data_IF_800240796522
#
_entry.id   IF_800240796522
#
_cell.length_a   1.000
_cell.length_b   1.000
_cell.length_c   1.000
_cell.angle_alpha   90.00
_cell.angle_beta   90.00
_cell.angle_gamma   90.00
#
_symmetry.space_group_name_H-M   'P 1'
#
loop_
_entity.id
_entity.type
_entity.pdbx_description
1 polymer ?
#
# COMPACT_ATOMS: atom_id res chain seq x y z
N UNK A 1 17.89 48.90 3.57
CA UNK A 1 17.42 47.62 2.97
C UNK A 1 18.05 46.08 2.89
N UNK A 2 19.46 46.41 3.60
CA UNK A 2 20.48 44.79 3.97
C UNK A 2 19.78 44.26 4.63
N UNK A 3 19.24 44.91 6.08
CA UNK A 3 18.01 44.40 7.15
C UNK A 3 17.02 42.99 7.20
N UNK A 4 16.51 43.32 5.97
CA UNK A 4 15.56 42.46 5.78
C UNK A 4 15.97 41.35 4.80
N UNK A 5 16.90 41.33 4.10
CA UNK A 5 17.65 40.25 3.29
C UNK A 5 17.95 39.07 4.51
N UNK A 6 18.89 39.49 5.86
CA UNK A 6 19.13 38.73 6.45
C UNK A 6 17.84 37.79 7.56
N UNK A 7 16.36 38.52 7.26
CA UNK A 7 15.45 37.98 8.11
C UNK A 7 14.98 36.92 6.91
N UNK A 8 14.76 37.54 5.65
CA UNK A 8 14.34 36.21 4.75
C UNK A 8 15.15 35.04 5.02
N UNK A 9 16.25 35.77 4.94
CA UNK A 9 17.34 34.07 4.93
C UNK A 9 17.13 33.25 6.27
N UNK A 10 17.00 33.73 7.60
CA UNK A 10 16.86 33.19 8.59
C UNK A 10 15.24 32.16 8.81
N UNK A 11 14.26 32.84 8.03
CA UNK A 11 13.26 32.04 7.81
C UNK A 11 12.92 31.51 7.16
N UNK A 12 13.85 31.39 5.89
CA UNK A 12 14.26 30.27 4.80
C UNK A 12 14.62 28.56 5.55
N UNK A 13 15.92 28.78 7.04
CA UNK A 13 16.21 27.93 7.13
C UNK A 13 16.08 26.95 8.20
N UNK A 14 14.51 27.30 8.63
CA UNK A 14 13.91 27.14 9.50
C UNK A 14 12.80 25.75 8.84
N UNK A 15 12.62 25.78 7.35
CA UNK A 15 12.04 24.85 6.67
C UNK A 15 12.52 23.55 6.33
N UNK A 16 13.66 23.26 7.08
CA UNK A 16 14.18 21.91 6.62
C UNK A 16 12.75 20.82 7.25
N UNK A 17 11.87 20.94 6.90
CA UNK A 17 10.59 19.81 7.11
C UNK A 17 11.83 18.74 6.32
N UNK A 18 12.28 17.39 6.74
CA UNK A 18 12.43 16.63 6.43
C UNK A 18 11.71 16.32 4.93
N UNK A 19 12.40 15.84 4.10
CA UNK A 19 11.67 15.84 3.04
C UNK A 19 11.27 14.28 2.47
N UNK A 20 9.94 13.98 2.42
CA UNK A 20 9.69 12.20 2.78
C UNK A 20 9.74 12.08 0.76
N UNK A 21 10.55 11.05 0.93
CA UNK A 21 10.80 10.54 -0.56
C UNK A 21 9.93 9.49 -1.03
N UNK A 22 9.22 9.80 -1.88
CA UNK A 22 8.52 8.40 -2.81
C UNK A 22 9.36 6.79 -2.80
N UNK A 23 9.43 6.00 -1.40
CA UNK A 23 10.37 5.01 -1.28
C UNK A 23 9.77 3.56 -2.41
N UNK A 24 8.43 3.45 -2.06
CA UNK A 24 7.93 2.40 -2.86
C UNK A 24 6.47 2.71 -3.63
N UNK A 25 5.88 3.07 -4.79
CA UNK A 25 4.77 2.55 -5.00
C UNK A 25 4.48 1.18 -5.70
N UNK A 26 3.23 1.09 -5.19
CA UNK A 26 2.51 -0.54 -5.51
C UNK A 26 1.45 -0.10 -6.64
N UNK A 27 1.22 -0.90 -7.87
CA UNK A 27 0.39 -0.26 -8.43
C UNK A 27 -0.88 -1.36 -8.53
N UNK A 28 -2.16 -0.93 -9.12
CA UNK A 28 -3.17 -2.01 -9.06
C UNK A 28 -2.60 -3.28 -10.35
N UNK A 29 -1.90 -2.91 -11.00
CA UNK A 29 -1.44 -4.31 -12.31
C UNK A 29 -0.80 -5.42 -11.11
N UNK A 30 0.36 -4.72 -9.95
CA UNK A 30 1.21 -5.46 -9.35
C UNK A 30 0.13 -6.38 -7.85
N UNK A 31 -0.77 -5.58 -7.64
CA UNK A 31 -1.83 -6.31 -6.61
C UNK A 31 -2.90 -7.29 -7.63
N UNK A 32 -2.94 -7.35 -8.68
CA UNK A 32 -4.16 -8.19 -9.89
C UNK A 32 -2.88 -9.44 -9.64
N UNK A 33 -1.43 -8.93 -10.12
CA UNK A 33 -0.72 -10.04 -10.27
C UNK A 33 -0.47 -11.32 -9.19
N UNK A 34 -0.03 -10.05 -7.83
CA UNK A 34 -0.25 -10.80 -6.47
C UNK A 34 -1.33 -11.68 -6.26
N UNK A 35 -2.41 -11.38 -6.37
CA UNK A 35 -3.40 -12.42 -6.04
C UNK A 35 -3.93 -13.22 -7.28
N UNK A 36 -3.45 -13.31 -8.55
CA UNK A 36 -3.77 -14.36 -9.33
C UNK A 36 -2.55 -15.50 -9.10
N UNK A 37 -0.74 -15.19 -8.63
CA UNK A 37 0.12 -15.59 -8.20
C UNK A 37 -0.29 -16.51 -6.74
N UNK A 38 -1.01 -15.77 -5.98
CA UNK A 38 -0.87 -16.66 -4.63
C UNK A 38 -2.35 -17.23 -4.55
N UNK A 39 -3.38 -17.28 -5.42
CA UNK A 39 -4.20 -18.73 -5.77
C UNK A 39 -3.96 -19.39 -7.09
N UNK A 40 -2.69 -19.33 -7.66
CA UNK A 40 -1.46 -20.39 -9.17
C UNK A 40 -3.31 -19.72 -10.13
N UNK A 41 -3.40 -18.93 -10.62
CA UNK A 41 -4.21 -18.70 -11.70
C UNK A 41 -3.33 -17.76 -12.61
N UNK A 42 -4.07 -18.85 -14.28
CA UNK A 42 -3.58 -18.68 -15.51
C UNK A 42 -4.75 -17.50 -15.88
N UNK A 43 -4.13 -16.54 -16.37
CA UNK A 43 -4.71 -15.68 -17.40
C UNK A 43 -6.10 -15.70 -17.29
N UNK A 44 -6.89 -15.19 -15.68
CA UNK A 44 -8.16 -14.64 -15.38
C UNK A 44 -7.92 -13.22 -15.54
N UNK A 45 -9.26 -12.93 -16.25
CA UNK A 45 -9.46 -11.56 -16.23
C UNK A 45 -10.02 -10.76 -15.03
N UNK A 46 -9.59 -9.53 -14.79
CA UNK A 46 -10.25 -8.84 -13.16
C UNK A 46 -11.13 -8.99 -12.80
N UNK A 47 -12.49 -9.04 -13.58
CA UNK A 47 -13.76 -9.49 -13.65
C UNK A 47 -14.42 -10.47 -12.93
N UNK A 48 -13.66 -11.86 -13.46
CA UNK A 48 -13.41 -13.23 -13.03
C UNK A 48 -12.83 -13.40 -11.77
N UNK A 49 -11.73 -12.60 -11.45
CA UNK A 49 -10.56 -12.56 -10.38
C UNK A 49 -11.72 -11.93 -9.14
N UNK A 50 -12.42 -10.67 -9.30
CA UNK A 50 -13.36 -9.95 -8.12
C UNK A 50 -14.42 -10.98 -7.67
N UNK A 51 -15.51 -12.33 -8.90
CA UNK A 51 -15.95 -12.92 -8.79
C UNK A 51 -15.27 -14.24 -7.81
N UNK A 52 -14.21 -14.33 -8.04
CA UNK A 52 -13.64 -15.54 -7.41
C UNK A 52 -13.87 -15.15 -5.78
N UNK A 53 -13.10 -13.69 -5.78
CA UNK A 53 -12.85 -13.42 -4.52
C UNK A 53 -13.62 -13.16 -3.53
N UNK A 54 -15.00 -12.98 -3.82
CA UNK A 54 -16.57 -12.69 -3.53
C UNK A 54 -16.98 -14.43 -3.23
N UNK A 55 -16.99 -15.48 -4.07
CA UNK A 55 -17.45 -16.57 -4.37
C UNK A 55 -16.03 -17.12 -2.71
N UNK A 56 -15.18 -16.99 -2.75
CA UNK A 56 -14.03 -17.42 -1.22
C UNK A 56 -14.27 -16.78 0.05
N UNK A 57 -14.61 -15.76 0.12
CA UNK A 57 -15.43 -14.85 1.27
C UNK A 57 -16.70 -15.67 1.61
N UNK A 58 -17.85 -15.77 0.91
CA UNK A 58 -18.77 -16.60 1.30
C UNK A 58 -18.78 -17.89 1.76
N UNK A 59 -17.96 -18.41 1.19
CA UNK A 59 -16.96 -20.52 1.39
C UNK A 59 -16.45 -20.17 2.86
N UNK A 60 -15.42 -18.53 3.02
CA UNK A 60 -15.00 -18.33 4.44
C UNK A 60 -15.88 -18.35 5.20
N UNK A 61 -16.86 -17.80 5.38
CA UNK A 61 -17.64 -16.67 6.17
C UNK A 61 -18.82 -18.47 6.73
N UNK A 62 -19.22 -18.95 5.75
CA UNK A 62 -19.78 -20.23 5.82
C UNK A 62 -19.23 -21.48 6.67
N UNK A 63 -17.83 -21.22 6.56
CA UNK A 63 -17.23 -22.31 7.68
C UNK A 63 -16.80 -21.67 9.07
N UNK A 64 -17.06 -20.17 9.02
CA UNK A 64 -16.62 -19.51 10.16
C UNK A 64 -15.00 -19.62 10.13
N UNK A 65 -14.38 -18.64 8.97
CA UNK A 65 -12.79 -18.92 8.80
C UNK A 65 -12.95 -17.35 8.35
N UNK A 66 -13.15 -16.11 9.54
CA UNK A 66 -12.96 -15.16 9.40
C UNK A 66 -11.55 -15.14 9.06
N UNK A 67 -10.57 -14.94 9.14
CA UNK A 67 -8.94 -14.78 8.73
C UNK A 67 -8.90 -14.72 7.46
N UNK A 68 -9.71 -16.03 6.77
CA UNK A 68 -9.74 -15.72 5.01
C UNK A 68 -10.56 -14.86 4.42
N UNK A 69 -11.75 -14.46 5.02
CA UNK A 69 -12.83 -13.52 5.38
C UNK A 69 -12.06 -12.10 5.36
N UNK A 70 -11.51 -12.18 6.49
CA UNK A 70 -11.00 -10.62 6.38
C UNK A 70 -9.67 -10.46 5.28
N UNK A 71 -8.85 -11.53 5.03
CA UNK A 71 -7.94 -11.51 3.83
C UNK A 71 -8.49 -10.83 2.63
N UNK A 72 -9.50 -11.57 2.32
CA UNK A 72 -10.13 -11.41 0.57
C UNK A 72 -11.04 -10.35 0.82
N UNK A 73 -11.59 -10.07 1.73
CA UNK A 73 -12.15 -8.52 1.90
C UNK A 73 -11.53 -7.55 1.35
N UNK A 74 -10.26 -7.58 2.10
CA UNK A 74 -9.41 -6.83 1.51
C UNK A 74 -8.57 -6.59 0.20
N UNK A 75 -8.50 -8.05 -0.32
CA UNK A 75 -8.49 -7.37 -1.58
C UNK A 75 -9.58 -7.46 -2.73
N UNK A 76 -10.46 -7.90 -2.27
CA UNK A 76 -12.13 -7.87 -3.16
C UNK A 76 -12.19 -5.77 -3.03
N UNK A 77 -11.43 -5.40 -2.01
CA UNK A 77 -11.99 -3.61 -2.25
C UNK A 77 -10.64 -3.09 -2.70
N UNK A 78 -9.32 -3.86 -3.27
CA UNK A 78 -8.88 -3.55 -3.69
C UNK A 78 -8.75 -3.80 -5.87
N UNK A 79 -9.21 -4.82 -5.70
CA UNK A 79 -9.39 -5.35 -7.43
C UNK A 79 -11.00 -4.61 -7.36
N UNK A 80 -11.41 -4.40 -6.71
CA UNK A 80 -12.95 -3.71 -7.00
C UNK A 80 -12.44 -2.02 -7.51
N UNK A 81 -12.17 -1.16 -6.98
CA UNK A 81 -10.85 -0.12 -7.14
C UNK A 81 -10.23 -0.33 -8.29
N UNK A 82 -9.49 -0.87 -8.68
CA UNK A 82 -8.58 -1.66 -9.80
C UNK A 82 -9.95 -1.39 -11.02
N UNK A 83 -11.09 -2.25 -10.97
CA UNK A 83 -11.74 -2.28 -12.14
C UNK A 83 -12.03 -0.67 -12.27
N UNK A 84 -12.39 -0.05 -11.16
CA UNK A 84 -12.59 1.34 -11.61
C UNK A 84 -11.75 2.19 -12.15
N UNK A 85 -10.54 1.52 -12.12
CA UNK A 85 -9.51 2.78 -12.48
C UNK A 85 -9.54 2.67 -13.97
N UNK A 86 -9.01 3.76 -14.32
CA UNK A 86 -9.32 4.16 -15.95
C UNK A 86 -7.42 3.67 -16.25
N UNK A 87 -6.22 3.69 -15.25
CA UNK A 87 -5.22 3.38 -15.55
C UNK A 87 -4.56 2.49 -14.06
N UNK A 88 -4.12 1.28 -14.58
CA UNK A 88 -4.05 0.12 -13.69
C UNK A 88 -2.54 -0.06 -12.87
N UNK A 89 -1.91 1.26 -14.07
CA UNK A 89 -0.09 1.37 -13.19
C UNK A 89 -0.41 2.44 -12.12
N UNK A 90 -1.53 3.30 -12.05
CA UNK A 90 -1.86 4.03 -11.01
C UNK A 90 -1.55 3.29 -9.40
N UNK A 91 -0.99 4.11 -8.43
CA UNK A 91 -0.94 3.64 -7.13
C UNK A 91 -1.81 3.58 -6.52
N UNK A 92 -1.48 1.90 -5.74
CA UNK A 92 -2.78 1.25 -5.27
C UNK A 92 -2.31 1.62 -3.83
N UNK A 93 -1.34 1.64 -3.70
CA UNK A 93 -0.51 2.33 -2.27
C UNK A 93 0.97 3.25 -2.81
N UNK A 94 1.20 4.19 -1.86
CA UNK A 94 1.98 4.84 -2.14
C UNK A 94 3.03 4.84 -0.65
N UNK A 95 4.44 4.84 -0.70
CA UNK A 95 5.28 4.48 1.00
C UNK A 95 6.54 5.62 0.42
N UNK A 96 5.96 6.53 1.30
CA UNK A 96 7.24 7.46 1.64
C UNK A 96 7.82 7.17 2.65
N UNK A 97 9.79 7.60 2.41
CA UNK A 97 10.35 7.42 3.61
C UNK A 97 11.21 8.54 4.24
N UNK A 98 10.85 8.83 5.04
CA UNK A 98 11.59 9.81 6.23
C UNK A 98 12.60 9.09 7.04
N UNK A 99 13.51 9.95 7.53
CA UNK A 99 14.55 9.48 8.26
C UNK A 99 14.50 8.13 9.51
N UNK A 100 13.38 8.67 9.87
CA UNK A 100 12.84 7.01 10.87
C UNK A 100 11.87 6.78 10.84
N UNK A 101 10.54 6.17 9.76
CA UNK A 101 9.79 5.99 9.63
C UNK A 101 9.43 5.60 7.63
N UNK A 102 8.40 4.98 7.91
CA UNK A 102 7.64 4.61 6.13
C UNK A 102 6.57 4.87 6.40
N UNK A 103 5.84 5.58 5.90
CA UNK A 103 4.26 6.46 6.05
C UNK A 103 3.47 5.68 4.36
N UNK A 104 2.23 4.97 5.08
CA UNK A 104 1.86 4.25 4.11
C UNK A 104 1.06 5.25 3.44
N UNK A 105 0.17 5.38 2.45
CA UNK A 105 -0.75 5.83 1.59
C UNK A 105 -2.09 5.33 0.99
N UNK A 106 -2.78 5.57 0.97
CA UNK A 106 -3.78 4.64 0.18
C UNK A 106 -4.08 4.95 -1.71
N UNK A 107 -4.76 4.49 -2.38
CA UNK A 107 -5.05 4.83 -4.28
C UNK A 107 -5.46 6.21 -3.56
N UNK A 108 -6.07 6.71 -3.13
CA UNK A 108 -6.31 8.43 -2.86
C UNK A 108 -5.83 9.24 -2.12
N UNK A 109 -4.52 8.69 -1.93
CA UNK A 109 -3.01 9.80 -1.02
C UNK A 109 -3.87 9.82 0.00
N UNK A 110 -4.62 8.91 0.97
CA UNK A 110 -5.02 9.67 2.19
C UNK A 110 -3.99 8.61 3.29
N UNK A 111 -3.14 9.41 3.92
CA UNK A 111 -2.76 8.47 5.16
C UNK A 111 -3.34 7.89 5.82
N UNK A 112 -2.72 6.33 6.15
CA UNK A 112 -3.10 5.15 6.62
C UNK A 112 -2.92 5.21 7.55
N UNK A 113 -1.18 4.83 7.80
CA UNK A 113 -0.22 4.63 9.20
C UNK A 113 1.11 5.04 8.67
N UNK A 114 1.74 4.78 9.83
CA UNK A 114 3.61 5.21 10.14
C UNK A 114 3.86 4.03 10.67
N UNK A 115 4.97 3.06 10.09
CA UNK A 115 5.59 2.06 11.03
C UNK A 115 7.16 2.70 10.69
N UNK A 116 7.87 2.24 12.20
CA UNK A 116 8.80 2.55 12.56
C UNK A 116 10.13 2.09 11.38
N UNK A 117 11.12 2.69 11.39
CA UNK A 117 12.08 2.68 10.09
C UNK A 117 12.51 1.29 10.60
N UNK A 118 13.27 1.36 11.10
CA UNK A 118 14.06 -0.53 11.82
C UNK A 118 12.96 -1.61 11.49
N UNK A 119 11.75 -1.58 12.29
CA UNK A 119 10.82 -2.54 12.14
C UNK A 119 10.66 -2.90 10.78
N UNK A 120 10.51 -1.70 9.80
CA UNK A 120 10.37 -1.76 8.52
C UNK A 120 11.50 -2.17 7.34
N UNK A 121 12.66 -1.75 7.87
CA UNK A 121 13.88 -2.41 7.27
C UNK A 121 14.07 -4.13 7.70
N UNK A 122 13.83 -4.83 8.96
CA UNK A 122 14.09 -5.27 9.14
C UNK A 122 12.64 -6.78 8.81
N UNK A 123 11.63 -6.33 8.00
CA UNK A 123 11.04 -6.87 8.08
C UNK A 123 10.83 -6.55 5.88
N UNK A 124 11.88 -5.91 5.34
CA UNK A 124 12.87 -5.83 4.04
C UNK A 124 13.64 -7.02 4.16
N UNK A 125 14.32 -6.71 5.17
CA UNK A 125 15.71 -7.90 4.95
C UNK A 125 15.10 -9.40 5.53
N UNK A 126 14.27 -9.61 5.92
CA UNK A 126 13.85 -10.95 6.17
C UNK A 126 12.70 -11.67 4.96
N UNK A 127 12.05 -10.73 4.37
CA UNK A 127 11.01 -11.10 3.25
C UNK A 127 11.35 -10.56 2.04
N UNK A 128 12.22 -9.81 2.08
CA UNK A 128 13.05 -9.38 0.56
C UNK A 128 11.92 -7.94 0.26
N UNK A 129 12.59 -6.37 -0.60
CA UNK A 129 12.15 -5.85 -0.81
C UNK A 129 11.22 -6.30 -2.38
N UNK A 130 9.79 -6.69 -2.40
CA UNK A 130 8.94 -7.30 -3.14
C UNK A 130 7.69 -6.85 -2.62
N UNK A 131 6.82 -7.26 -4.01
CA UNK A 131 5.37 -6.09 -3.50
C UNK A 131 4.67 -6.79 -2.80
N UNK A 132 4.39 -8.22 -2.62
CA UNK A 132 4.43 -8.94 -1.52
C UNK A 132 4.61 -8.33 0.06
N UNK A 133 5.62 -8.15 0.37
CA UNK A 133 6.21 -7.57 1.89
C UNK A 133 5.30 -6.20 2.34
N UNK A 134 5.41 -5.14 0.87
CA UNK A 134 4.45 -3.81 1.07
C UNK A 134 3.12 -4.09 1.28
N UNK A 135 2.29 -5.21 0.25
CA UNK A 135 0.95 -4.97 0.01
C UNK A 135 0.55 -5.99 1.67
N UNK A 136 1.31 -7.13 2.00
CA UNK A 136 1.09 -7.46 3.73
C UNK A 136 1.00 -6.35 4.26
N UNK A 137 2.21 -6.14 4.63
CA UNK A 137 2.20 -5.29 5.97
C UNK A 137 1.13 -3.90 5.19
N UNK A 138 0.48 -3.39 4.58
CA UNK A 138 -0.36 -2.64 4.20
C UNK A 138 -1.45 -3.02 4.56
N UNK A 139 -2.01 -4.63 4.45
CA UNK A 139 -3.31 -5.16 4.82
C UNK A 139 -3.28 -5.58 6.44
N UNK A 140 -2.26 -5.60 7.19
CA UNK A 140 -2.19 -5.96 8.29
C UNK A 140 -2.43 -4.80 8.85
N UNK A 141 -2.05 -3.61 8.63
CA UNK A 141 -2.18 -1.85 9.04
C UNK A 141 -3.38 -1.40 8.62
N UNK A 142 -4.44 -2.19 8.21
CA UNK A 142 -5.86 -1.84 7.22
C UNK A 142 -6.86 -2.90 8.91
N UNK A 143 -6.44 -3.57 9.41
CA UNK A 143 -6.45 -4.62 10.15
C UNK A 143 -6.91 -3.96 12.00
N UNK A 144 -6.16 -3.23 12.07
CA UNK A 144 -5.43 -2.32 13.24
C UNK A 144 -6.26 -1.16 13.31
#
# INVERSE_FOLDING_TARGET
>A
MKKLLLIFLFISGLFFGQQKTLFKAVSYNNLIELYNQKLNLKNEDLSANIERCKFIMEDARSKDDYSTELAFSIFLKGLTEASAAADKNAAFISIYKDPTSYSFYDSKNKFVARVDKLKMDEQIDIKGDKTETYISKYFYLLQE
#
